data_IF_379823889824
#
_entry.id   IF_379823889824
#
_cell.length_a   1.000
_cell.length_b   1.000
_cell.length_c   1.000
_cell.angle_alpha   90.00
_cell.angle_beta   90.00
_cell.angle_gamma   90.00
#
_symmetry.space_group_name_H-M   'P 1'
#
loop_
_entity.id
_entity.type
_entity.pdbx_description
1 polymer ?
#
# COMPACT_ATOMS: atom_id res chain seq x y z
N UNK A 1 32.44 21.05 6.02
CA UNK A 1 31.69 19.71 6.88
C UNK A 1 30.52 19.15 5.69
N UNK A 2 30.70 18.06 5.12
CA UNK A 2 29.81 18.04 4.29
C UNK A 2 28.48 18.10 5.18
N UNK A 3 27.69 18.71 3.44
CA UNK A 3 26.22 18.85 3.59
C UNK A 3 25.39 17.80 3.78
N UNK A 4 24.93 18.03 5.04
CA UNK A 4 23.88 16.62 4.66
C UNK A 4 22.65 16.94 4.07
N UNK A 5 22.42 15.52 3.00
CA UNK A 5 21.45 15.57 2.18
C UNK A 5 20.07 16.19 2.26
N UNK A 6 20.31 15.56 3.25
CA UNK A 6 18.70 16.83 3.63
C UNK A 6 18.61 18.13 3.91
N UNK A 7 19.89 18.70 3.93
CA UNK A 7 20.30 20.28 3.30
C UNK A 7 20.28 20.78 1.94
N UNK A 8 19.67 19.82 1.32
CA UNK A 8 20.28 20.21 -0.02
C UNK A 8 18.67 21.46 -0.17
N UNK A 9 19.69 22.69 -1.00
CA UNK A 9 19.12 23.94 -0.74
C UNK A 9 17.98 23.35 -2.32
N UNK A 10 16.99 23.85 -1.76
CA UNK A 10 16.17 23.59 -3.10
C UNK A 10 15.68 25.25 -3.76
N UNK A 11 15.23 24.90 -4.99
CA UNK A 11 14.88 26.13 -5.82
C UNK A 11 13.92 26.75 -5.12
N UNK A 12 13.43 28.33 -4.78
CA UNK A 12 12.19 28.85 -4.54
C UNK A 12 11.48 29.64 -5.78
N UNK A 13 12.18 29.54 -6.86
CA UNK A 13 11.65 29.91 -8.11
C UNK A 13 10.00 29.55 -8.62
N UNK A 14 9.21 30.05 -9.14
CA UNK A 14 8.37 29.26 -10.01
C UNK A 14 8.44 28.23 -10.78
N UNK A 15 9.85 28.77 -11.65
CA UNK A 15 10.51 27.94 -12.94
C UNK A 15 11.89 27.39 -12.43
N UNK A 16 12.02 25.92 -12.16
CA UNK A 16 12.98 26.02 -11.82
C UNK A 16 13.32 24.19 -12.43
N UNK A 17 14.53 23.83 -13.29
CA UNK A 17 15.15 22.65 -13.75
C UNK A 17 15.81 21.67 -12.48
N UNK A 18 15.30 20.42 -12.13
CA UNK A 18 15.92 19.50 -11.70
C UNK A 18 16.79 18.77 -12.82
N UNK A 19 18.02 18.97 -12.28
CA UNK A 19 19.11 18.58 -13.27
C UNK A 19 19.42 17.55 -12.73
N UNK A 20 20.01 16.39 -14.45
CA UNK A 20 20.95 14.71 -13.54
C UNK A 20 20.05 14.13 -12.58
N UNK A 21 18.57 14.15 -12.91
CA UNK A 21 17.75 13.24 -11.73
C UNK A 21 18.11 11.48 -13.06
N UNK A 22 18.02 10.49 -11.98
CA UNK A 22 18.19 9.15 -12.47
C UNK A 22 16.63 8.71 -12.30
N UNK A 23 15.51 8.22 -13.19
CA UNK A 23 14.31 8.13 -12.74
C UNK A 23 13.74 6.43 -13.44
N UNK A 24 13.74 5.76 -12.59
CA UNK A 24 12.82 4.39 -12.95
C UNK A 24 12.21 4.53 -14.33
N UNK A 25 12.20 3.76 -15.59
CA UNK A 25 11.17 3.71 -16.70
C UNK A 25 10.05 3.10 -16.19
N UNK A 26 9.96 2.02 -15.09
CA UNK A 26 8.76 1.79 -14.80
C UNK A 26 7.46 3.04 -13.70
N UNK A 27 8.42 4.17 -13.61
CA UNK A 27 7.62 5.06 -12.83
C UNK A 27 7.05 6.16 -13.64
N UNK A 28 7.75 6.82 -14.85
CA UNK A 28 6.93 7.20 -15.20
C UNK A 28 5.77 6.86 -16.34
N UNK A 29 4.93 7.88 -16.55
CA UNK A 29 3.43 7.52 -17.17
C UNK A 29 3.57 7.37 -18.55
N UNK A 30 4.67 8.30 -19.21
CA UNK A 30 5.26 7.53 -20.64
C UNK A 30 6.64 8.13 -20.39
N UNK A 31 7.93 6.95 -21.53
CA UNK A 31 8.95 7.73 -21.22
C UNK A 31 9.19 7.98 -22.54
N UNK A 32 9.57 9.80 -22.76
CA UNK A 32 10.03 10.30 -23.37
C UNK A 32 11.34 9.77 -24.19
N UNK A 33 10.67 9.90 -26.02
CA UNK A 33 11.72 9.41 -26.85
C UNK A 33 12.82 10.36 -26.91
N UNK A 34 12.69 11.00 -26.77
CA UNK A 34 13.85 11.65 -26.81
C UNK A 34 15.31 11.20 -25.57
N UNK A 35 14.89 10.76 -24.42
CA UNK A 35 15.61 10.00 -23.88
C UNK A 35 16.52 9.10 -23.92
N UNK A 36 18.11 9.24 -23.61
CA UNK A 36 18.32 7.92 -24.30
C UNK A 36 18.02 6.04 -23.30
N UNK A 37 17.95 5.47 -24.03
CA UNK A 37 17.70 3.99 -23.25
C UNK A 37 17.72 3.87 -21.89
N UNK A 38 17.14 3.14 -21.27
CA UNK A 38 17.31 2.60 -19.97
C UNK A 38 18.34 1.54 -19.57
N UNK A 39 19.08 2.06 -18.51
CA UNK A 39 20.25 1.22 -17.78
C UNK A 39 20.01 -0.12 -17.52
N UNK A 40 21.06 -0.84 -17.20
CA UNK A 40 20.84 -2.21 -16.68
C UNK A 40 19.69 -2.71 -15.91
N UNK A 41 19.01 -1.38 -14.85
CA UNK A 41 18.44 -1.49 -13.80
C UNK A 41 16.81 -0.63 -14.05
N UNK A 42 17.22 -0.40 -15.10
CA UNK A 42 15.73 0.07 -15.87
C UNK A 42 15.77 1.50 -15.60
N UNK A 43 16.77 1.71 -15.65
CA UNK A 43 16.79 3.95 -14.85
C UNK A 43 17.21 4.56 -16.17
N UNK A 44 16.42 5.25 -16.17
CA UNK A 44 16.46 6.85 -17.37
C UNK A 44 17.06 7.58 -16.63
N UNK A 45 18.29 8.55 -17.63
CA UNK A 45 18.65 10.07 -17.04
C UNK A 45 17.81 11.22 -17.67
N UNK A 46 17.31 11.86 -16.99
CA UNK A 46 16.32 13.01 -17.02
C UNK A 46 16.81 14.51 -16.41
N UNK A 47 16.22 15.46 -17.10
CA UNK A 47 15.99 16.62 -16.28
C UNK A 47 14.67 16.86 -15.89
N UNK A 48 14.19 17.64 -15.24
CA UNK A 48 12.74 17.57 -14.78
C UNK A 48 12.22 19.18 -15.10
N UNK A 49 11.48 19.38 -15.64
CA UNK A 49 11.32 21.03 -15.58
C UNK A 49 9.60 20.79 -14.84
N UNK A 50 10.37 22.05 -13.77
CA UNK A 50 8.80 22.22 -12.98
C UNK A 50 8.66 23.65 -13.21
N UNK A 51 7.28 24.31 -13.27
CA UNK A 51 6.53 25.64 -13.08
C UNK A 51 5.17 25.83 -12.12
N UNK A 52 5.14 26.35 -11.65
CA UNK A 52 4.20 26.25 -10.83
C UNK A 52 3.80 25.18 -9.51
N UNK A 53 4.65 24.92 -9.18
CA UNK A 53 4.58 23.44 -8.98
C UNK A 53 3.91 21.98 -9.33
N UNK A 54 3.91 22.38 -11.22
CA UNK A 54 3.67 20.78 -11.50
C UNK A 54 4.35 20.80 -12.57
N UNK A 55 4.92 19.32 -13.00
CA UNK A 55 5.86 19.26 -13.98
C UNK A 55 5.67 19.55 -15.40
N UNK A 56 6.28 20.41 -15.89
CA UNK A 56 6.02 20.65 -17.03
C UNK A 56 6.97 20.26 -18.46
N UNK A 57 7.95 19.11 -17.88
CA UNK A 57 8.37 18.47 -19.21
C UNK A 57 9.59 17.68 -18.28
N UNK A 58 9.77 16.73 -19.32
CA UNK A 58 11.36 15.65 -18.99
C UNK A 58 11.76 15.77 -20.21
N UNK A 59 13.31 16.14 -19.89
CA UNK A 59 14.33 16.48 -21.36
C UNK A 59 15.27 15.58 -20.63
N UNK A 60 16.27 15.55 -22.08
CA UNK A 60 17.53 14.42 -21.70
C UNK A 60 18.54 15.60 -21.16
N UNK A 61 19.42 15.23 -20.30
CA UNK A 61 20.19 15.78 -19.51
C UNK A 61 21.12 16.66 -20.42
N UNK A 62 20.90 18.08 -20.23
CA UNK A 62 21.60 19.68 -21.40
C UNK A 62 22.68 20.14 -20.80
N UNK A 63 23.18 19.37 -19.51
CA UNK A 63 24.77 19.92 -18.93
C UNK A 63 23.80 21.34 -18.40
N UNK A 64 24.82 21.78 -17.39
CA UNK A 64 24.51 23.00 -16.72
C UNK A 64 24.69 23.94 -17.29
N UNK A 65 24.53 24.91 -18.18
CA UNK A 65 24.67 26.34 -18.86
C UNK A 65 24.79 27.25 -17.97
N UNK A 66 25.89 27.55 -18.02
CA UNK A 66 26.98 28.76 -16.95
C UNK A 66 25.86 29.59 -16.94
N UNK A 67 24.89 30.15 -15.92
CA UNK A 67 24.37 31.11 -16.09
C UNK A 67 22.87 31.59 -16.20
N UNK A 68 22.33 30.66 -16.13
CA UNK A 68 20.54 30.63 -16.63
C UNK A 68 19.62 29.96 -15.55
N UNK A 69 18.87 30.41 -14.99
CA UNK A 69 18.03 30.00 -14.32
C UNK A 69 18.12 29.34 -12.85
N UNK A 70 17.14 29.34 -11.65
CA UNK A 70 17.20 28.28 -11.14
C UNK A 70 16.87 26.78 -11.24
N UNK A 71 18.24 26.06 -10.70
CA UNK A 71 17.95 25.05 -10.95
C UNK A 71 18.60 24.37 -9.76
N UNK A 72 18.32 22.62 -9.28
CA UNK A 72 19.17 22.20 -7.86
C UNK A 72 19.69 20.87 -8.94
N UNK A 73 20.85 20.54 -8.82
CA UNK A 73 21.91 19.49 -9.71
C UNK A 73 21.73 18.38 -8.61
N UNK A 74 20.91 17.32 -9.14
CA UNK A 74 20.96 15.98 -8.45
C UNK A 74 22.46 15.14 -8.30
N UNK A 75 22.90 15.20 -9.43
CA UNK A 75 24.14 14.67 -9.58
C UNK A 75 23.93 13.02 -9.91
N UNK A 76 23.39 12.74 -10.66
CA UNK A 76 22.79 11.15 -10.44
C UNK A 76 22.07 10.74 -9.26
N UNK A 77 21.26 11.63 -8.92
CA UNK A 77 20.27 10.68 -7.40
C UNK A 77 19.16 10.24 -8.06
N UNK A 78 18.55 9.13 -7.72
CA UNK A 78 17.43 8.44 -7.86
C UNK A 78 16.12 9.61 -7.67
N UNK A 79 15.24 10.14 -8.52
CA UNK A 79 13.89 10.47 -7.94
C UNK A 79 12.47 9.40 -8.58
N UNK A 80 11.99 9.11 -7.46
CA UNK A 80 10.63 8.78 -7.81
C UNK A 80 9.10 9.45 -7.14
N UNK A 81 8.29 9.02 -7.85
CA UNK A 81 7.05 9.58 -7.53
C UNK A 81 6.33 9.56 -5.97
N UNK A 82 6.04 10.32 -5.37
CA UNK A 82 5.25 9.73 -4.17
C UNK A 82 4.84 8.48 -4.17
N UNK A 83 4.44 7.77 -2.83
CA UNK A 83 4.50 6.50 -2.74
C UNK A 83 2.69 6.35 -2.68
N UNK A 84 2.23 4.85 -3.18
CA UNK A 84 0.86 4.54 -2.62
C UNK A 84 0.82 3.38 -1.60
N UNK A 85 0.54 3.38 -0.31
CA UNK A 85 0.18 2.64 0.63
C UNK A 85 -1.31 2.33 0.50
N UNK A 86 -1.31 1.08 -0.34
CA UNK A 86 -2.70 0.68 -1.22
C UNK A 86 -3.06 -0.64 -0.27
N UNK A 87 -2.80 -0.94 0.94
CA UNK A 87 -3.20 -2.18 2.11
C UNK A 87 -2.81 -1.10 3.34
N UNK A 88 -3.46 -0.50 4.40
CA UNK A 88 -3.38 -0.13 5.97
C UNK A 88 -4.45 -0.36 6.80
N UNK A 89 -4.30 -0.60 8.10
CA UNK A 89 -5.16 -0.06 8.83
C UNK A 89 -4.81 1.18 9.50
N UNK A 90 -5.49 1.84 9.21
CA UNK A 90 -5.01 3.48 10.34
C UNK A 90 -5.94 3.27 11.45
N UNK A 91 -7.53 2.99 11.48
CA UNK A 91 -8.15 2.46 12.40
C UNK A 91 -7.93 1.92 13.79
N UNK A 92 -7.05 0.93 13.86
CA UNK A 92 -6.23 0.09 14.49
C UNK A 92 -5.32 -0.12 14.77
N UNK A 93 -4.23 1.03 13.82
CA UNK A 93 -2.47 1.04 13.99
C UNK A 93 -2.75 1.84 15.58
N UNK A 94 -1.10 1.76 15.88
CA UNK A 94 -0.41 2.72 17.27
C UNK A 94 -1.45 2.05 18.44
N UNK A 95 -1.71 0.70 18.69
CA UNK A 95 -2.37 0.25 19.73
C UNK A 95 -1.72 -0.65 20.43
N UNK A 96 -0.59 -0.96 19.96
CA UNK A 96 0.40 -2.22 20.34
C UNK A 96 0.75 -1.77 22.04
N UNK A 97 0.79 -1.14 22.30
CA UNK A 97 1.67 -0.53 23.81
C UNK A 97 0.47 -0.57 24.57
N UNK A 98 -1.46 -0.26 24.50
CA UNK A 98 -1.98 -0.99 25.38
C UNK A 98 -2.92 -2.03 25.27
N UNK A 99 -2.69 -2.78 24.07
CA UNK A 99 -3.00 -3.98 23.30
C UNK A 99 -2.55 -4.91 22.98
N UNK A 100 -1.00 -5.35 23.24
CA UNK A 100 -0.23 -6.17 22.54
C UNK A 100 -0.45 -7.92 22.35
N UNK A 101 -0.17 -8.09 21.09
CA UNK A 101 -0.19 -10.27 21.19
C UNK A 101 0.88 -10.33 22.01
N UNK A 102 0.28 -11.21 22.50
CA UNK A 102 0.91 -12.01 24.18
C UNK A 102 2.07 -13.17 23.39
N UNK A 103 1.23 -13.77 22.40
CA UNK A 103 2.43 -14.70 21.62
C UNK A 103 2.90 -14.30 20.11
N UNK A 104 2.31 -13.10 19.79
CA UNK A 104 2.48 -12.67 18.57
C UNK A 104 1.85 -13.74 17.19
N UNK A 105 0.89 -14.50 17.54
CA UNK A 105 -0.05 -15.88 16.81
C UNK A 105 -1.21 -14.61 16.71
N UNK A 106 -1.75 -15.34 15.03
CA UNK A 106 -2.87 -14.66 14.55
C UNK A 106 -4.13 -14.59 15.21
N UNK A 107 -4.27 -15.58 15.97
CA UNK A 107 -5.41 -15.66 16.43
C UNK A 107 -5.43 -14.78 18.07
N UNK A 108 -4.36 -14.44 18.69
CA UNK A 108 -3.87 -13.65 19.56
C UNK A 108 -4.46 -12.03 19.51
N UNK A 109 -3.60 -11.94 18.11
CA UNK A 109 -3.96 -10.70 17.40
C UNK A 109 -5.39 -10.48 17.47
N UNK A 110 -6.56 -11.01 16.89
CA UNK A 110 -7.83 -11.35 16.87
C UNK A 110 -8.22 -10.80 17.96
N UNK A 111 -8.22 -11.52 18.61
CA UNK A 111 -8.18 -11.31 20.60
C UNK A 111 -7.96 -10.12 21.10
N UNK A 112 -7.02 -9.62 20.96
CA UNK A 112 -6.43 -8.37 21.84
C UNK A 112 -6.81 -7.01 20.55
N UNK A 113 -7.00 -7.39 19.20
CA UNK A 113 -7.97 -5.97 18.51
C UNK A 113 -9.41 -5.82 18.67
N UNK A 114 -10.48 -7.35 19.11
CA UNK A 114 -11.17 -7.11 19.83
C UNK A 114 -11.69 -6.57 21.09
N UNK A 115 -10.87 -7.22 22.08
CA UNK A 115 -10.57 -6.23 23.55
C UNK A 115 -9.98 -4.99 23.45
N UNK A 116 -9.88 -4.02 22.49
CA UNK A 116 -8.90 -2.85 22.19
C UNK A 116 -10.67 -1.84 21.42
N UNK A 117 -11.34 -2.75 20.60
CA UNK A 117 -12.42 -1.91 20.10
C UNK A 117 -13.21 -0.74 21.10
N UNK A 118 -13.57 -1.28 22.36
CA UNK A 118 -14.80 -0.42 22.93
C UNK A 118 -13.68 0.72 23.63
N UNK A 119 -12.62 0.80 23.10
CA UNK A 119 -11.73 2.09 23.41
C UNK A 119 -11.80 3.15 22.70
N UNK A 120 -12.23 2.60 21.17
CA UNK A 120 -12.53 3.59 19.74
C UNK A 120 -13.16 4.44 19.73
N UNK A 121 -13.11 5.76 20.71
CA UNK A 121 -13.72 6.92 20.68
C UNK A 121 -13.76 7.53 18.97
N UNK A 122 -13.92 8.88 19.42
CA UNK A 122 -13.65 9.76 18.13
C UNK A 122 -12.45 10.47 18.72
N UNK A 123 -11.87 10.32 19.51
CA UNK A 123 -11.11 11.41 19.99
C UNK A 123 -9.40 10.15 20.10
N UNK A 124 -9.65 8.72 20.36
CA UNK A 124 -8.58 7.79 20.21
C UNK A 124 -8.24 7.51 18.41
N UNK A 125 -9.30 7.62 17.88
CA UNK A 125 -9.54 7.17 16.41
C UNK A 125 -8.67 8.69 16.11
N UNK A 126 -8.89 9.81 16.33
CA UNK A 126 -8.68 10.91 15.48
C UNK A 126 -6.92 10.78 16.08
N UNK A 127 -6.42 10.91 17.41
CA UNK A 127 -4.97 10.68 17.92
C UNK A 127 -4.59 9.81 17.18
N UNK A 128 -4.65 8.09 16.76
CA UNK A 128 -3.83 7.60 16.37
C UNK A 128 -4.07 7.54 14.92
N UNK A 129 -5.13 7.94 14.25
CA UNK A 129 -5.21 7.73 12.48
C UNK A 129 -4.00 8.80 11.91
N UNK A 130 -4.58 10.41 13.05
CA UNK A 130 -3.30 11.37 12.21
C UNK A 130 -1.97 11.54 12.60
N UNK A 131 -1.42 10.81 13.57
CA UNK A 131 -0.55 9.79 13.64
C UNK A 131 0.45 9.58 12.49
N UNK A 132 -0.55 8.41 12.43
CA UNK A 132 -0.42 7.46 10.92
C UNK A 132 -0.14 8.28 9.96
N UNK A 133 -1.01 9.29 9.54
CA UNK A 133 -0.88 10.07 8.53
C UNK A 133 0.23 11.20 8.12
N UNK A 134 0.77 11.54 9.82
CA UNK A 134 2.12 12.44 9.49
C UNK A 134 2.73 11.80 9.53
N UNK A 135 2.83 10.48 9.77
CA UNK A 135 4.11 9.47 9.49
C UNK A 135 4.49 9.13 8.04
N UNK A 136 3.22 9.26 7.29
CA UNK A 136 2.99 8.86 5.92
C UNK A 136 3.67 9.73 5.18
N UNK A 137 2.57 10.91 5.64
CA UNK A 137 3.26 12.57 4.57
C UNK A 137 4.40 12.50 4.85
N UNK A 138 4.85 12.35 6.24
CA UNK A 138 6.71 12.68 6.29
C UNK A 138 7.47 11.55 5.54
N UNK A 139 7.50 10.63 5.40
CA UNK A 139 7.60 9.47 4.48
C UNK A 139 7.40 9.51 3.41
N UNK A 140 6.44 10.74 2.64
CA UNK A 140 6.48 10.81 1.08
C UNK A 140 5.30 9.81 0.43
N UNK A 141 4.37 9.64 0.99
CA UNK A 141 3.22 8.55 0.85
C UNK A 141 2.20 9.95 0.76
N UNK A 142 1.52 9.82 -0.29
CA UNK A 142 0.51 10.70 -0.62
C UNK A 142 -0.96 9.97 -1.13
N UNK A 143 -1.31 8.91 -1.25
CA UNK A 143 -2.13 8.35 -1.40
C UNK A 143 -2.24 7.07 -0.81
N UNK A 144 -3.73 7.00 0.33
CA UNK A 144 -3.63 5.68 1.49
C UNK A 144 -4.64 5.13 0.99
N UNK A 145 -4.84 3.71 0.65
CA UNK A 145 -6.02 2.57 1.01
C UNK A 145 -5.94 2.26 2.28
N UNK A 146 -7.15 2.62 3.06
CA UNK A 146 -7.13 1.96 4.77
C UNK A 146 -8.13 1.06 4.91
N UNK A 147 -8.08 -0.25 5.50
CA UNK A 147 -9.15 -1.04 5.71
C UNK A 147 -9.73 -0.76 6.87
N UNK A 148 -10.85 -0.15 6.85
CA UNK A 148 -11.87 0.13 8.66
C UNK A 148 -12.40 -1.16 8.95
N UNK A 149 -11.70 -1.43 10.13
CA UNK A 149 -12.83 -2.20 11.17
C UNK A 149 -14.52 -2.21 11.04
N UNK A 150 -15.14 -2.62 10.71
CA UNK A 150 -16.50 -2.97 9.89
C UNK A 150 -17.24 -3.61 10.80
N UNK A 151 -17.93 -3.48 12.32
CA UNK A 151 -18.50 -4.45 12.91
C UNK A 151 -19.80 -3.54 13.60
N UNK A 152 -20.83 -4.53 13.64
CA UNK A 152 -22.19 -3.51 14.65
C UNK A 152 -21.71 -2.60 15.21
N UNK A 153 -20.82 -2.68 16.33
CA UNK A 153 -20.06 -1.56 17.17
C UNK A 153 -19.51 -0.49 16.58
N UNK A 154 -18.99 -0.65 15.80
CA UNK A 154 -17.96 0.79 15.03
C UNK A 154 -17.85 0.97 13.59
N UNK A 155 -19.48 0.58 13.08
CA UNK A 155 -19.68 0.94 11.69
C UNK A 155 -19.74 2.46 11.65
N UNK A 156 -20.69 2.66 12.73
CA UNK A 156 -21.32 4.21 11.89
C UNK A 156 -20.07 5.24 12.82
N UNK A 157 -18.95 5.04 13.98
CA UNK A 157 -18.10 5.77 14.10
C UNK A 157 -16.91 5.64 13.18
N UNK A 158 -16.57 4.92 12.71
CA UNK A 158 -15.19 4.62 12.34
C UNK A 158 -15.18 4.82 10.73
N UNK A 159 -16.67 4.93 10.18
CA UNK A 159 -17.18 5.35 8.85
C UNK A 159 -17.08 6.98 9.01
N UNK A 160 -18.17 7.61 9.55
CA UNK A 160 -17.66 8.75 10.04
C UNK A 160 -16.65 9.34 10.08
N UNK A 161 -15.60 8.95 10.78
CA UNK A 161 -14.75 9.33 11.13
C UNK A 161 -13.72 9.24 9.73
N UNK A 162 -13.38 8.37 9.43
CA UNK A 162 -12.88 8.56 7.81
C UNK A 162 -12.95 9.73 6.58
N UNK A 163 -14.53 9.76 7.15
CA UNK A 163 -15.18 10.89 6.12
C UNK A 163 -14.26 12.11 6.59
N UNK A 164 -14.36 12.41 8.23
CA UNK A 164 -13.76 13.72 8.36
C UNK A 164 -12.48 13.91 8.39
N UNK A 165 -11.65 12.90 8.37
CA UNK A 165 -10.17 12.97 8.40
C UNK A 165 -10.11 12.92 6.66
N UNK A 166 -10.62 12.18 5.90
CA UNK A 166 -10.27 12.36 4.53
C UNK A 166 -10.23 13.80 4.19
N UNK A 167 -11.62 14.62 4.55
CA UNK A 167 -11.85 15.63 4.19
C UNK A 167 -10.44 16.54 4.54
N UNK A 168 -10.03 16.46 5.59
CA UNK A 168 -8.88 17.48 6.39
C UNK A 168 -7.96 17.09 5.91
N UNK A 169 -7.83 15.80 5.61
CA UNK A 169 -6.37 15.71 4.62
C UNK A 169 -5.68 15.31 3.07
N UNK A 170 -7.37 16.23 2.35
CA UNK A 170 -7.48 16.21 1.42
C UNK A 170 -6.29 17.21 0.54
N UNK A 171 -5.62 17.08 -0.45
CA UNK A 171 -4.85 17.65 -1.32
C UNK A 171 -3.29 17.46 -0.57
N UNK A 172 -2.66 16.73 0.49
CA UNK A 172 -1.75 16.65 1.09
C UNK A 172 -1.59 14.65 0.96
N UNK A 173 -2.87 13.82 1.65
CA UNK A 173 -2.46 12.46 1.49
C UNK A 173 -4.01 11.97 0.87
N UNK A 174 -4.35 11.44 -0.11
CA UNK A 174 -5.64 10.83 -0.99
C UNK A 174 -5.81 9.66 0.27
N UNK A 175 -7.59 9.75 0.73
CA UNK A 175 -7.74 8.33 1.75
C UNK A 175 -8.87 7.60 0.61
N UNK A 176 -8.48 6.34 0.82
CA UNK A 176 -9.77 5.30 0.26
C UNK A 176 -10.12 4.41 1.75
N UNK A 177 -11.33 3.82 1.97
CA UNK A 177 -11.78 3.33 2.87
C UNK A 177 -11.88 1.66 2.05
N UNK A 178 -12.22 0.93 2.81
CA UNK A 178 -12.37 -0.38 2.56
C UNK A 178 -13.18 -1.41 3.96
N UNK A 179 -14.11 -1.66 3.55
CA UNK A 179 -14.75 -2.85 4.68
C UNK A 179 -14.23 -3.52 4.82
N UNK A 180 -14.35 -3.73 6.01
CA UNK A 180 -13.02 -4.71 7.22
C UNK A 180 -14.34 -5.64 7.98
N UNK A 181 -14.72 -7.08 7.47
CA UNK A 181 -15.31 -7.61 8.62
C UNK A 181 -15.58 -8.96 8.32
N UNK A 182 -15.51 -10.24 8.66
CA UNK A 182 -16.10 -11.69 7.98
C UNK A 182 -17.24 -11.52 7.30
N UNK A 183 -16.75 -12.24 5.61
CA UNK A 183 -17.79 -12.04 4.67
C UNK A 183 -18.96 -12.71 5.64
N UNK A 184 -18.89 -13.87 6.90
CA UNK A 184 -20.41 -14.46 6.96
C UNK A 184 -21.35 -13.55 7.69
N UNK A 185 -20.78 -12.13 8.44
CA UNK A 185 -21.46 -11.40 9.08
C UNK A 185 -22.26 -10.46 8.05
N UNK A 186 -22.10 -10.94 6.87
CA UNK A 186 -22.68 -9.81 5.63
C UNK A 186 -24.13 -10.60 5.20
N UNK A 187 -24.31 -11.51 5.54
CA UNK A 187 -25.36 -12.49 5.14
C UNK A 187 -26.99 -12.22 5.10
N UNK A 188 -27.17 -11.50 6.36
CA UNK A 188 -28.31 -10.59 6.74
C UNK A 188 -28.44 -8.93 6.34
N UNK A 189 -28.81 -8.24 7.07
CA UNK A 189 -29.75 -6.89 7.04
C UNK A 189 -28.00 -5.81 7.36
N UNK A 190 -27.13 -6.83 7.96
CA UNK A 190 -26.16 -5.72 8.59
C UNK A 190 -24.83 -5.99 6.95
N UNK A 191 -24.72 -6.71 6.16
CA UNK A 191 -24.11 -6.66 4.84
C UNK A 191 -25.13 -5.38 3.90
N UNK A 192 -26.00 -5.13 4.37
CA UNK A 192 -26.93 -3.64 3.38
C UNK A 192 -26.42 -2.45 4.42
N UNK A 193 -26.15 -2.60 5.48
CA UNK A 193 -25.59 -1.43 6.53
C UNK A 193 -24.11 -1.65 5.84
N UNK A 194 -23.41 -2.43 5.91
CA UNK A 194 -22.27 -1.98 5.65
C UNK A 194 -22.03 -1.66 4.19
N UNK A 195 -22.30 -2.19 3.34
CA UNK A 195 -22.58 -1.20 1.38
C UNK A 195 -22.98 0.00 1.64
N UNK A 196 -24.21 0.56 2.25
CA UNK A 196 -24.58 1.77 2.32
C UNK A 196 -23.28 2.80 3.20
N UNK A 197 -23.02 2.01 4.04
CA UNK A 197 -21.70 3.22 5.27
C UNK A 197 -20.52 3.02 3.81
N UNK A 198 -20.14 2.51 3.20
CA UNK A 198 -19.27 2.18 1.97
C UNK A 198 -19.61 3.57 1.59
N UNK A 199 -20.51 2.84 0.49
CA UNK A 199 -21.26 3.53 -0.45
C UNK A 199 -21.06 5.35 -0.42
N UNK A 200 -21.55 5.81 0.79
CA UNK A 200 -22.17 7.15 1.54
C UNK A 200 -20.32 7.97 1.31
N UNK A 201 -19.65 6.98 1.80
CA UNK A 201 -18.01 7.06 2.18
C UNK A 201 -17.57 7.47 0.75
N UNK A 202 -18.13 6.69 -0.29
CA UNK A 202 -17.01 6.50 -1.83
C UNK A 202 -15.96 6.00 -1.51
N UNK A 203 -16.00 4.53 -0.47
CA UNK A 203 -15.34 3.47 -0.29
C UNK A 203 -15.14 2.41 -1.25
N UNK A 204 -14.73 1.09 -0.66
CA UNK A 204 -14.47 -0.08 -1.32
C UNK A 204 -15.25 -1.00 -0.84
N UNK A 205 -16.13 -2.38 -1.28
CA UNK A 205 -16.52 -3.01 -0.33
C UNK A 205 -15.66 -4.85 -0.34
N UNK A 206 -15.58 -4.69 1.03
CA UNK A 206 -14.55 -5.46 1.71
C UNK A 206 -14.82 -6.58 2.48
N UNK A 207 -14.35 -7.30 3.17
CA UNK A 207 -14.07 -8.38 4.05
C UNK A 207 -13.15 -9.11 4.11
N UNK A 208 -13.50 -9.85 4.90
CA UNK A 208 -12.46 -11.14 4.92
C UNK A 208 -12.96 -12.73 4.45
N UNK A 209 -12.34 -13.43 3.67
CA UNK A 209 -12.83 -15.02 3.30
C UNK A 209 -12.28 -15.99 4.39
N UNK A 210 -12.65 -15.79 5.66
CA UNK A 210 -12.89 -16.36 6.81
C UNK A 210 -14.22 -16.48 7.72
N UNK A 211 -14.63 -17.74 8.43
CA UNK A 211 -15.30 -17.09 9.34
C UNK A 211 -14.94 -16.42 10.50
N UNK A 212 -16.55 -15.64 11.02
CA UNK A 212 -16.22 -15.02 12.33
C UNK A 212 -15.69 -15.40 13.56
N UNK A 213 -16.17 -17.11 13.40
CA UNK A 213 -16.10 -18.11 14.64
C UNK A 213 -15.21 -18.82 14.24
N UNK A 214 -14.18 -18.70 15.55
CA UNK A 214 -13.37 -19.93 15.68
C UNK A 214 -11.85 -19.97 15.27
N UNK A 215 -10.97 -20.39 14.56
CA UNK A 215 -9.59 -20.31 14.61
C UNK A 215 -9.27 -20.22 13.23
N UNK A 216 -8.25 -19.26 12.66
CA UNK A 216 -8.05 -19.10 11.40
C UNK A 216 -7.88 -20.16 11.17
N UNK A 217 -8.51 -20.38 9.48
CA UNK A 217 -8.38 -21.26 8.77
C UNK A 217 -10.23 -22.00 8.64
N UNK A 218 -10.79 -21.96 9.77
CA UNK A 218 -12.03 -22.62 9.63
C UNK A 218 -13.09 -22.55 8.28
N UNK A 219 -13.07 -23.49 7.27
CA UNK A 219 -14.06 -23.14 5.88
C UNK A 219 -14.94 -22.58 6.40
N UNK A 220 -15.59 -21.90 5.77
CA UNK A 220 -17.17 -21.14 5.33
C UNK A 220 -17.64 -21.99 4.47
N UNK A 221 -18.97 -22.74 4.88
CA UNK A 221 -19.12 -24.13 4.38
C UNK A 221 -20.17 -23.47 3.12
N UNK A 222 -20.49 -22.33 3.28
CA UNK A 222 -21.08 -21.97 2.03
C UNK A 222 -20.75 -20.58 1.31
N UNK A 223 -19.26 -20.64 1.13
CA UNK A 223 -18.50 -19.62 0.59
C UNK A 223 -18.86 -18.92 -0.83
N UNK A 224 -19.30 -19.73 -1.49
CA UNK A 224 -19.55 -19.52 -2.63
C UNK A 224 -21.38 -18.33 -2.68
N UNK A 225 -21.89 -18.96 -1.95
CA UNK A 225 -23.39 -18.04 -1.87
C UNK A 225 -22.86 -16.77 -0.87
N UNK A 226 -22.06 -16.73 -0.36
CA UNK A 226 -21.12 -15.43 0.80
C UNK A 226 -20.41 -14.04 -0.05
N UNK A 227 -19.64 -15.29 -1.06
CA UNK A 227 -18.87 -14.69 -2.16
C UNK A 227 -20.33 -13.88 -2.93
N UNK A 228 -21.40 -14.57 -3.56
CA UNK A 228 -22.54 -13.97 -4.23
C UNK A 228 -23.04 -12.93 -3.56
N UNK A 229 -23.22 -12.88 -2.39
CA UNK A 229 -23.85 -11.95 -1.69
C UNK A 229 -23.07 -10.50 -1.87
N UNK A 230 -22.04 -10.62 -1.13
CA UNK A 230 -20.73 -9.54 -1.26
C UNK A 230 -20.58 -9.03 -2.65
N UNK A 231 -20.58 -9.49 -3.90
CA UNK A 231 -20.42 -9.01 -5.11
C UNK A 231 -22.25 -8.54 -5.64
N UNK A 232 -23.04 -9.15 -5.12
CA UNK A 232 -24.64 -8.15 -4.98
C UNK A 232 -24.61 -7.10 -4.80
N UNK A 233 -24.05 -7.05 -3.23
CA UNK A 233 -24.13 -5.47 -2.45
C UNK A 233 -23.36 -4.59 -3.03
N UNK A 234 -21.99 -5.39 -3.72
CA UNK A 234 -21.56 -4.51 -4.22
C UNK A 234 -21.50 -3.52 -5.76
N UNK A 235 -22.50 -4.69 -6.12
CA UNK A 235 -22.97 -4.37 -7.53
C UNK A 235 -24.08 -3.57 -7.64
N UNK A 236 -25.44 -3.63 -6.51
CA UNK A 236 -26.35 -2.49 -5.90
C UNK A 236 -25.90 -1.57 -5.65
N UNK A 237 -24.56 -1.55 -5.12
CA UNK A 237 -24.06 -0.23 -4.65
C UNK A 237 -22.82 0.35 -5.46
N UNK A 238 -22.62 0.07 -6.82
CA UNK A 238 -21.95 0.28 -7.58
C UNK A 238 -20.50 0.54 -6.92
N UNK A 239 -19.59 -0.33 -6.41
CA UNK A 239 -18.61 -0.37 -5.50
C UNK A 239 -18.01 -1.47 -6.25
N UNK A 240 -16.85 -0.84 -6.54
CA UNK A 240 -15.51 -2.16 -6.30
C UNK A 240 -15.10 -3.19 -5.38
N UNK A 241 -14.47 -4.05 -5.12
CA UNK A 241 -14.42 -5.39 -4.32
C UNK A 241 -12.76 -5.01 -3.98
N UNK A 242 -12.35 -5.23 -2.29
CA UNK A 242 -11.09 -5.65 -2.29
C UNK A 242 -11.08 -6.26 -0.76
N UNK A 243 -10.49 -7.50 -0.88
CA UNK A 243 -10.88 -8.45 -0.01
C UNK A 243 -9.19 -9.21 0.79
N UNK A 244 -9.00 -9.33 1.90
CA UNK A 244 -8.38 -10.06 2.71
C UNK A 244 -8.94 -11.73 2.16
N UNK A 245 -7.88 -12.11 1.44
CA UNK A 245 -8.08 -13.58 1.05
C UNK A 245 -7.17 -14.29 1.76
N UNK A 246 -7.19 -15.58 2.17
CA UNK A 246 -6.46 -16.81 2.31
C UNK A 246 -4.85 -16.41 3.37
N UNK A 247 -4.98 -15.63 4.56
CA UNK A 247 -3.94 -14.83 5.24
C UNK A 247 -3.81 -16.28 6.33
N UNK A 248 -3.55 -17.47 6.03
CA UNK A 248 -2.87 -18.87 6.75
C UNK A 248 -1.93 -19.27 5.90
N UNK A 249 -1.16 -20.18 6.97
CA UNK A 249 -0.03 -21.43 6.15
C UNK A 249 -1.02 -22.66 5.80
N UNK A 250 -2.22 -22.76 5.83
CA UNK A 250 -3.04 -23.57 5.79
C UNK A 250 -3.39 -24.29 4.48
N UNK A 251 -2.83 -24.82 3.45
CA UNK A 251 -3.24 -25.14 2.19
C UNK A 251 -4.36 -25.09 2.16
N UNK A 252 -5.75 -26.06 2.93
CA UNK A 252 -6.67 -25.94 2.63
C UNK A 252 -7.60 -24.53 2.42
N UNK A 253 -7.04 -23.62 2.92
CA UNK A 253 -7.39 -22.29 2.99
C UNK A 253 -7.61 -21.90 1.27
N UNK A 254 -7.95 -22.25 0.70
CA UNK A 254 -8.30 -21.66 -0.71
C UNK A 254 -9.22 -21.03 -1.32
N UNK A 255 -9.35 -19.80 -1.06
CA UNK A 255 -10.53 -19.47 -1.39
C UNK A 255 -10.58 -18.17 -2.53
N UNK A 256 -9.21 -18.12 -2.77
CA UNK A 256 -8.82 -16.99 -4.16
C UNK A 256 -8.89 -17.28 -5.46
N UNK A 257 -9.10 -18.58 -6.16
CA UNK A 257 -10.16 -19.59 -6.94
C UNK A 257 -11.57 -19.25 -7.03
N UNK A 258 -12.26 -19.61 -5.84
CA UNK A 258 -13.70 -18.91 -6.12
C UNK A 258 -14.04 -17.61 -5.73
N UNK A 259 -13.14 -16.69 -5.38
CA UNK A 259 -13.58 -15.03 -5.57
C UNK A 259 -13.44 -14.75 -7.23
N UNK A 260 -12.28 -15.22 -7.72
CA UNK A 260 -11.64 -14.98 -9.10
C UNK A 260 -13.28 -15.82 -10.07
N UNK A 261 -13.65 -16.96 -9.56
CA UNK A 261 -14.99 -16.99 -10.33
C UNK A 261 -16.14 -16.37 -10.02
N UNK A 262 -16.28 -15.67 -9.11
CA UNK A 262 -17.63 -14.93 -8.26
C UNK A 262 -17.06 -13.79 -9.33
N UNK A 263 -16.01 -13.00 -8.89
CA UNK A 263 -15.89 -11.92 -10.05
C UNK A 263 -16.35 -11.93 -11.29
N UNK A 264 -15.78 -13.30 -11.86
CA UNK A 264 -16.41 -13.32 -13.43
C UNK A 264 -17.76 -13.57 -13.59
N UNK A 265 -18.46 -14.78 -12.65
CA UNK A 265 -19.91 -14.18 -12.62
C UNK A 265 -20.84 -12.97 -12.52
N UNK A 266 -20.07 -11.95 -11.64
CA UNK A 266 -20.86 -10.86 -11.56
C UNK A 266 -20.40 -9.72 -12.52
N UNK A 267 -19.53 -10.01 -13.37
CA UNK A 267 -18.76 -8.73 -14.18
C UNK A 267 -17.81 -8.27 -13.69
N UNK A 268 -17.40 -8.16 -12.44
CA UNK A 268 -16.22 -7.70 -11.98
C UNK A 268 -14.78 -7.71 -12.78
N UNK A 269 -14.53 -8.22 -13.42
CA UNK A 269 -13.50 -8.25 -14.21
C UNK A 269 -12.50 -7.11 -14.42
N UNK A 270 -11.39 -6.94 -13.69
CA UNK A 270 -10.69 -6.29 -13.28
C UNK A 270 -10.86 -4.98 -12.44
N UNK A 271 -12.24 -5.20 -11.35
CA UNK A 271 -12.56 -4.70 -10.30
C UNK A 271 -12.73 -5.54 -9.08
N UNK A 272 -11.70 -6.14 -8.80
CA UNK A 272 -11.09 -6.65 -7.77
C UNK A 272 -9.80 -6.79 -7.27
N UNK A 273 -9.47 -6.94 -6.46
CA UNK A 273 -7.83 -6.51 -5.12
C UNK A 273 -8.40 -7.80 -4.41
N UNK A 274 -7.06 -8.52 -4.02
CA UNK A 274 -7.30 -9.84 -2.79
C UNK A 274 -6.05 -9.37 -2.41
N UNK A 275 -5.96 -8.78 -0.89
CA UNK A 275 -4.99 -8.79 -0.24
C UNK A 275 -4.42 -10.57 0.39
N UNK A 276 -3.01 -10.19 1.19
CA UNK A 276 -2.08 -11.65 1.60
C UNK A 276 -2.25 -13.05 0.34
N UNK A 277 -3.20 -13.88 0.16
CA UNK A 277 -2.96 -15.05 -0.58
C UNK A 277 -1.52 -15.87 0.25
N UNK A 278 -1.66 -16.06 1.55
CA UNK A 278 -0.69 -16.66 1.70
C UNK A 278 -0.70 -18.23 1.71
N UNK A 279 -1.61 -18.87 2.06
CA UNK A 279 -1.89 -19.93 1.51
C UNK A 279 -1.75 -20.75 0.11
N UNK A 280 -1.31 -20.22 -0.55
CA UNK A 280 -1.05 -20.70 -2.29
C UNK A 280 0.29 -20.96 -2.24
N UNK A 281 0.85 -20.24 -1.69
CA UNK A 281 2.46 -21.10 -1.24
C UNK A 281 2.85 -21.96 -0.73
N UNK A 282 1.69 -22.80 -0.36
CA UNK A 282 1.98 -24.09 0.38
C UNK A 282 0.84 -25.15 -0.51
N UNK A 283 0.81 -24.85 -1.19
CA UNK A 283 -0.36 -25.22 -2.31
C UNK A 283 0.42 -26.69 -2.88
N UNK A 284 -0.02 -27.46 -3.52
CA UNK A 284 0.53 -28.07 -5.12
C UNK A 284 0.78 -27.22 -6.33
N UNK A 285 1.93 -27.74 -6.82
CA UNK A 285 2.03 -26.62 -8.00
C UNK A 285 0.65 -25.92 -9.04
N UNK A 286 0.45 -27.27 -9.43
CA UNK A 286 -0.78 -27.88 -10.12
C UNK A 286 -2.16 -26.95 -9.69
N UNK A 287 -2.27 -26.87 -8.60
CA UNK A 287 -3.05 -25.46 -8.06
C UNK A 287 -3.02 -24.49 -8.15
N UNK A 288 -1.67 -24.42 -7.41
CA UNK A 288 -0.64 -22.53 -7.72
C UNK A 288 -1.33 -22.67 -9.07
N UNK A 289 -0.64 -22.81 -10.57
CA UNK A 289 -1.12 -22.68 -11.74
C UNK A 289 -2.57 -22.59 -12.07
N UNK A 290 -2.97 -23.31 -11.82
CA UNK A 290 -4.60 -23.57 -12.02
C UNK A 290 -5.44 -22.18 -11.65
N UNK A 291 -5.14 -21.51 -10.22
CA UNK A 291 -5.33 -20.87 -9.28
C UNK A 291 -4.81 -19.12 -10.06
N UNK A 292 -4.13 -19.33 -10.16
CA UNK A 292 -3.14 -18.10 -10.61
C UNK A 292 -3.34 -17.91 -12.49
N UNK A 293 -4.11 -18.63 -13.40
CA UNK A 293 -4.52 -18.79 -14.52
C UNK A 293 -6.39 -18.11 -14.47
N UNK A 294 -6.73 -18.33 -13.36
CA UNK A 294 -8.21 -17.84 -13.06
C UNK A 294 -8.36 -16.38 -12.53
N UNK A 295 -7.02 -16.40 -11.88
CA UNK A 295 -6.67 -14.87 -11.18
C UNK A 295 -5.99 -13.95 -12.51
N UNK A 296 -5.61 -14.39 -13.48
CA UNK A 296 -5.42 -13.73 -14.41
C UNK A 296 -6.77 -13.45 -15.47
N UNK A 297 -6.95 -14.17 -15.36
CA UNK A 297 -7.86 -14.16 -16.81
C UNK A 297 -9.23 -13.38 -15.80
N UNK A 298 -9.77 -13.35 -14.62
CA UNK A 298 -10.63 -12.41 -13.85
C UNK A 298 -9.83 -10.95 -13.75
N UNK A 299 -8.41 -10.91 -14.10
CA UNK A 299 -7.84 -9.68 -13.67
C UNK A 299 -7.80 -8.71 -12.51
N UNK A 300 -7.59 -9.77 -11.51
CA UNK A 300 -7.64 -9.69 -9.85
C UNK A 300 -6.06 -8.76 -10.18
N UNK A 301 -6.11 -7.63 -9.02
CA UNK A 301 -4.88 -7.37 -8.59
C UNK A 301 -4.75 -8.10 -7.30
N UNK A 302 -3.32 -8.00 -7.03
CA UNK A 302 -2.65 -8.91 -5.79
C UNK A 302 -1.75 -7.64 -4.91
N UNK A 303 -2.47 -7.67 -3.72
CA UNK A 303 -1.53 -6.62 -2.90
C UNK A 303 -1.17 -7.89 -1.71
N UNK A 304 0.77 -7.82 -2.23
CA UNK A 304 1.53 -8.29 -0.86
C UNK A 304 1.96 -7.63 0.23
N UNK A 305 1.97 -8.58 1.51
CA UNK A 305 1.66 -8.19 2.43
C UNK A 305 3.15 -8.74 3.19
N UNK A 306 4.35 -8.48 2.89
CA UNK A 306 5.60 -9.60 3.14
C UNK A 306 5.75 -8.90 4.99
N UNK A 307 5.73 -8.05 5.35
CA UNK A 307 6.34 -7.54 6.65
C UNK A 307 5.30 -8.31 7.98
N UNK A 308 4.14 -7.87 7.71
CA UNK A 308 2.86 -8.79 8.45
C UNK A 308 2.71 -9.94 8.56
N UNK A 309 2.83 -10.79 7.24
CA UNK A 309 2.62 -12.06 6.82
C UNK A 309 3.90 -12.64 7.35
N UNK A 310 4.93 -12.45 7.18
CA UNK A 310 6.20 -12.92 7.87
C UNK A 310 6.24 -12.53 9.27
N UNK A 311 5.53 -11.55 9.82
CA UNK A 311 5.55 -11.98 11.45
C UNK A 311 4.70 -12.86 12.02
N UNK A 312 3.65 -12.74 11.37
CA UNK A 312 2.34 -13.67 11.99
C UNK A 312 2.38 -15.18 11.64
N UNK A 313 2.96 -15.60 10.13
CA UNK A 313 3.06 -16.61 10.15
C UNK A 313 4.24 -17.27 10.83
N UNK A 314 4.24 -19.08 10.61
CA UNK A 314 5.19 -20.07 11.10
C UNK A 314 5.33 -19.61 12.86
N UNK A 315 4.33 -18.65 13.17
CA UNK A 315 4.95 -18.73 14.85
C UNK A 315 4.81 -19.52 15.82
N UNK A 316 5.50 -20.21 15.80
CA UNK A 316 5.92 -21.35 17.40
C UNK A 316 6.61 -21.18 18.27
N UNK A 317 6.20 -21.55 19.75
CA UNK A 317 7.16 -21.18 21.09
C UNK A 317 8.14 -21.81 21.10
N UNK A 318 9.72 -20.93 21.02
CA UNK A 318 11.09 -21.47 21.20
C UNK A 318 11.51 -22.24 19.82
N UNK A 319 10.64 -22.02 18.47
CA UNK A 319 11.19 -22.27 17.52
C UNK A 319 11.23 -21.09 16.70
N UNK A 320 12.33 -21.29 15.66
CA UNK A 320 12.49 -20.16 14.69
C UNK A 320 11.78 -20.59 13.44
N UNK A 321 11.21 -19.60 12.61
CA UNK A 321 10.25 -20.17 11.32
C UNK A 321 10.85 -20.83 10.30
N UNK A 322 10.28 -21.40 9.92
CA UNK A 322 10.83 -22.34 8.93
C UNK A 322 9.69 -21.58 7.18
N UNK A 323 8.65 -21.24 7.32
CA UNK A 323 8.60 -20.49 6.02
C UNK A 323 8.52 -19.01 6.52
N UNK A 324 8.42 -18.52 5.10
CA UNK A 324 8.46 -17.08 5.13
C UNK A 324 7.10 -16.16 5.07
N UNK A 325 6.24 -17.14 5.24
CA UNK A 325 4.43 -16.42 5.00
C UNK A 325 4.49 -15.34 4.43
N UNK A 326 5.09 -15.83 2.74
CA UNK A 326 4.67 -14.63 2.03
C UNK A 326 3.81 -15.63 0.43
N UNK A 327 3.03 -14.69 -0.19
CA UNK A 327 2.59 -15.45 -1.39
C UNK A 327 3.46 -15.50 -2.55
N UNK A 328 3.05 -16.04 -3.89
CA UNK A 328 3.79 -16.23 -5.11
C UNK A 328 4.02 -15.72 -5.82
N UNK A 329 4.41 -14.34 -5.81
CA UNK A 329 4.79 -12.89 -6.68
C UNK A 329 5.32 -13.16 -7.55
N UNK A 330 6.26 -14.03 -7.96
CA UNK A 330 6.88 -14.32 -9.23
C UNK A 330 6.56 -15.28 -9.93
N UNK A 331 5.38 -15.86 -9.49
CA UNK A 331 4.60 -16.40 -10.44
C UNK A 331 3.72 -15.83 -10.64
N UNK A 332 3.36 -14.40 -10.05
CA UNK A 332 2.25 -14.22 -10.57
C UNK A 332 2.70 -12.69 -11.72
N UNK A 333 3.58 -12.20 -11.83
CA UNK A 333 4.36 -11.24 -12.14
C UNK A 333 4.66 -11.78 -13.76
N UNK A 334 5.18 -13.43 -13.86
CA UNK A 334 5.15 -13.85 -15.06
C UNK A 334 4.07 -14.13 -16.10
N UNK A 335 2.72 -13.97 -15.20
CA UNK A 335 1.57 -14.21 -15.65
C UNK A 335 0.88 -12.41 -15.94
N UNK A 336 1.66 -11.94 -15.92
CA UNK A 336 1.05 -10.93 -16.42
C UNK A 336 -0.09 -9.79 -15.07
N UNK A 337 -0.48 -10.28 -13.80
CA UNK A 337 -0.62 -10.29 -12.60
C UNK A 337 0.04 -9.37 -11.82
N UNK A 338 -0.86 -8.05 -12.12
CA UNK A 338 -0.91 -6.65 -11.49
C UNK A 338 -0.53 -7.12 -9.69
N UNK A 339 0.59 -7.06 -9.55
CA UNK A 339 1.04 -7.10 -8.05
C UNK A 339 1.69 -5.63 -7.47
N UNK A 340 0.98 -5.42 -6.32
CA UNK A 340 1.31 -4.15 -5.38
C UNK A 340 2.20 -4.94 -4.07
N UNK A 341 3.09 -4.04 -3.13
CA UNK A 341 3.27 -4.10 -2.21
C UNK A 341 2.78 -2.85 -1.05
N UNK A 342 1.98 -3.37 0.22
CA UNK A 342 2.14 -2.08 1.15
C UNK A 342 1.99 -2.69 2.22
N UNK A 343 1.90 -1.50 3.75
CA UNK A 343 2.64 -1.34 4.41
C UNK A 343 1.49 -2.67 5.69
N UNK A 344 0.55 -2.89 5.00
CA UNK A 344 -0.98 -3.61 6.24
C UNK A 344 -0.85 -2.79 7.65
N UNK A 345 -0.46 -3.96 8.64
CA UNK A 345 -0.41 -3.27 10.46
C UNK A 345 0.59 -2.11 10.34
N UNK A 346 0.45 -1.76 11.42
CA UNK A 346 1.65 -0.73 12.25
C UNK A 346 1.10 -0.27 13.44
N UNK A 347 2.58 -0.89 14.04
CA UNK A 347 1.99 -0.70 16.05
C UNK A 347 0.57 -1.37 16.16
N UNK A 348 0.35 -2.19 15.89
CA UNK A 348 -0.69 -2.92 16.20
C UNK A 348 -0.53 -4.62 16.86
N UNK A 349 -1.58 -5.32 17.42
CA UNK A 349 -1.75 -6.71 17.35
C UNK A 349 -1.10 -7.22 16.68
N UNK A 350 -1.50 -7.09 15.81
CA UNK A 350 -1.01 -7.54 14.44
C UNK A 350 -0.07 -7.58 14.06
N UNK A 351 0.79 -6.61 14.11
CA UNK A 351 2.31 -6.36 13.60
C UNK A 351 3.01 -4.85 14.87
N UNK A 352 3.76 -5.46 15.55
CA UNK A 352 3.90 -4.86 17.14
C UNK A 352 4.89 -3.30 15.92
N UNK A 353 5.27 -3.47 15.05
CA UNK A 353 6.36 -2.29 14.43
C UNK A 353 5.41 -1.93 13.08
N UNK A 354 6.69 -0.46 12.36
CA UNK A 354 6.18 -0.10 11.66
C UNK A 354 5.79 1.39 11.80
N UNK A 355 5.95 2.17 10.74
CA UNK A 355 5.76 3.73 10.92
C UNK A 355 5.16 4.34 9.44
N UNK A 356 4.22 3.46 8.84
CA UNK A 356 3.59 3.87 7.50
C UNK A 356 4.80 4.34 6.54
N UNK A 357 5.93 3.97 6.44
CA UNK A 357 7.00 3.92 5.67
C UNK A 357 6.81 3.07 4.48
N UNK A 358 6.04 3.07 3.58
CA UNK A 358 6.36 2.46 2.13
C UNK A 358 7.29 1.86 1.56
N UNK A 359 8.36 2.74 1.84
CA UNK A 359 9.98 2.71 0.85
C UNK A 359 10.18 1.39 2.31
N UNK A 360 10.30 1.41 3.72
CA UNK A 360 10.64 0.25 4.02
C UNK A 360 9.96 -1.25 3.70
N UNK A 361 8.59 -0.79 3.08
CA UNK A 361 7.87 -2.36 2.87
C UNK A 361 8.35 -2.52 1.29
N UNK A 362 8.87 -2.01 0.97
CA UNK A 362 9.81 -1.91 -0.80
C UNK A 362 10.54 -2.86 -0.94
N UNK A 363 11.59 -1.82 0.62
CA UNK A 363 12.77 -2.59 0.91
C UNK A 363 13.23 -3.63 1.61
N UNK A 364 12.03 -4.21 2.31
CA UNK A 364 11.76 -5.57 2.75
C UNK A 364 11.11 -6.55 1.43
N UNK A 365 9.93 -6.29 1.02
CA UNK A 365 9.66 -7.15 -0.12
C UNK A 365 10.74 -7.27 -0.89
N UNK A 366 11.53 -6.87 -1.75
CA UNK A 366 12.32 -7.09 -2.59
C UNK A 366 13.56 -7.95 -1.98
N UNK A 367 13.91 -8.16 -0.58
CA UNK A 367 14.32 -8.91 0.07
C UNK A 367 13.54 -10.52 0.25
N UNK A 368 12.74 -9.95 1.01
CA UNK A 368 11.24 -11.04 1.66
C UNK A 368 11.31 -12.24 0.51
N UNK A 369 10.68 -11.56 -1.19
CA UNK A 369 10.50 -12.24 -2.18
C UNK A 369 11.54 -12.75 -3.48
N UNK A 370 12.66 -12.11 -3.03
CA UNK A 370 13.95 -12.20 -3.82
C UNK A 370 13.65 -11.48 -5.40
N UNK A 371 12.92 -9.96 -5.37
CA UNK A 371 12.74 -9.35 -6.51
C UNK A 371 14.22 -8.60 -7.08
N UNK A 372 15.09 -8.85 -6.55
CA UNK A 372 16.39 -8.41 -6.87
C UNK A 372 16.91 -9.05 -8.06
N UNK A 373 16.86 -10.15 -8.69
CA UNK A 373 17.46 -10.58 -10.05
C UNK A 373 16.32 -10.86 -11.61
N UNK A 374 16.25 -9.80 -12.20
CA UNK A 374 16.72 -8.30 -11.63
C UNK A 374 16.04 -7.58 -10.36
N UNK A 375 16.34 -6.21 -10.12
CA UNK A 375 16.12 -5.34 -9.43
C UNK A 375 14.55 -4.30 -10.33
N UNK A 376 15.13 -4.39 -11.84
CA UNK A 376 14.73 -4.13 -12.96
C UNK A 376 12.78 -3.92 -12.66
N UNK A 377 12.20 -2.98 -12.71
CA UNK A 377 10.68 -3.12 -12.78
C UNK A 377 10.01 -3.11 -11.32
N UNK A 378 10.65 -3.46 -10.01
CA UNK A 378 10.43 -3.80 -8.53
C UNK A 378 10.06 -2.29 -7.86
N UNK A 379 10.34 -1.34 -8.59
CA UNK A 379 9.77 0.07 -7.92
C UNK A 379 8.48 0.38 -8.41
N UNK A 380 7.87 -0.27 -9.01
CA UNK A 380 6.29 -0.26 -9.44
C UNK A 380 5.54 -0.65 -8.53
N UNK A 381 5.99 -1.86 -7.89
CA UNK A 381 5.33 -2.32 -6.77
C UNK A 381 5.11 -1.73 -5.51
N UNK A 382 4.90 -0.40 -5.76
CA UNK A 382 4.83 0.90 -4.72
C UNK A 382 4.72 2.02 -5.27
N UNK A 383 4.34 2.45 -6.52
CA UNK A 383 3.89 3.29 -7.49
C UNK A 383 3.34 3.01 -8.54
N UNK A 384 3.46 2.73 -9.43
CA UNK A 384 3.06 2.63 -10.99
C UNK A 384 1.88 1.39 -11.08
N UNK A 385 2.05 0.43 -10.50
CA UNK A 385 1.16 -0.87 -10.04
C UNK A 385 0.06 -0.36 -8.94
N UNK A 386 0.35 -0.10 -7.91
CA UNK A 386 -0.96 0.09 -7.17
C UNK A 386 -1.84 1.63 -8.06
N UNK A 387 -1.16 2.58 -8.45
CA UNK A 387 -1.93 3.59 -9.39
C UNK A 387 -2.43 3.06 -10.53
N UNK A 388 -2.19 2.04 -11.09
CA UNK A 388 -2.79 1.49 -12.08
C UNK A 388 -3.95 1.19 -11.86
N UNK A 389 -4.78 0.57 -10.78
CA UNK A 389 -6.03 -0.06 -10.04
C UNK A 389 -6.97 0.65 -9.11
N UNK A 390 -6.21 1.36 -8.70
CA UNK A 390 -6.28 1.79 -7.28
C UNK A 390 -7.33 3.57 -7.39
N UNK A 391 -7.76 3.53 -8.57
CA UNK A 391 -8.93 5.13 -8.97
C UNK A 391 -7.48 6.12 -8.10
N UNK A 392 -6.46 6.12 -7.69
CA UNK A 392 -5.49 7.04 -7.25
C UNK A 392 -5.53 8.28 -8.65
N UNK A 393 -5.80 9.16 -8.93
CA UNK A 393 -5.37 9.64 -9.88
C UNK A 393 -3.97 10.86 -9.77
N UNK A 394 -3.01 10.69 -10.38
CA UNK A 394 -1.86 11.89 -10.44
C UNK A 394 -1.14 11.07 -9.13
N UNK A 395 -0.90 10.22 -8.49
CA UNK A 395 -0.35 9.41 -7.56
C UNK A 395 0.56 8.21 -7.95
N UNK A 396 2.06 8.19 -7.73
CA UNK A 396 2.43 6.94 -7.82
C UNK A 396 3.16 7.01 -9.31
N UNK A 397 3.11 7.71 -10.29
CA UNK A 397 3.72 7.90 -11.80
C UNK A 397 4.09 9.34 -11.36
N UNK A 398 5.35 9.52 -12.48
CA UNK A 398 6.06 10.58 -12.59
C UNK A 398 5.15 10.90 -13.93
N UNK A 399 4.01 12.08 -14.17
CA UNK A 399 3.43 12.61 -15.14
C UNK A 399 3.65 13.91 -15.54
N UNK A 400 3.59 14.09 -16.91
CA UNK A 400 3.54 15.72 -17.58
C UNK A 400 2.49 16.24 -17.27
N UNK A 401 2.09 17.74 -16.64
CA UNK A 401 1.12 18.53 -16.16
C UNK A 401 0.49 17.95 -15.09
N UNK A 402 1.23 16.62 -14.04
CA UNK A 402 0.53 16.61 -13.19
C UNK A 402 1.32 17.52 -11.70
N UNK A 403 0.67 17.60 -10.47
CA UNK A 403 1.62 18.02 -9.55
C UNK A 403 2.78 17.24 -9.53
N UNK A 404 3.64 18.72 -9.07
CA UNK A 404 5.06 17.98 -9.18
C UNK A 404 5.73 17.20 -7.46
N UNK A 405 5.39 16.45 -7.50
CA UNK A 405 5.05 14.86 -5.89
C UNK A 405 6.28 14.16 -6.22
N UNK A 406 7.38 14.50 -5.62
CA UNK A 406 8.55 13.33 -5.46
C UNK A 406 9.33 13.09 -4.31
N UNK A 407 10.27 11.77 -4.49
CA UNK A 407 11.36 11.51 -3.71
C UNK A 407 12.00 11.19 -4.33
N UNK A 408 13.01 12.33 -3.39
CA UNK A 408 14.95 12.14 -3.50
C UNK A 408 15.63 11.17 -3.42
N UNK A 409 16.30 10.95 -3.55
CA UNK A 409 17.27 9.57 -2.93
C UNK A 409 18.36 10.33 -2.90
N UNK A 410 19.00 10.40 -1.53
CA UNK A 410 20.71 10.11 -2.12
C UNK A 410 21.13 8.71 -2.05
N UNK A 411 20.61 8.30 -3.19
CA UNK A 411 21.17 7.18 -3.88
C UNK A 411 21.27 7.45 -5.57
N UNK A 412 22.20 6.45 -6.13
CA UNK A 412 21.99 6.79 -7.47
C UNK A 412 21.37 5.20 -8.66
N UNK A 413 22.01 4.36 -7.10
CA UNK A 413 21.48 2.60 -7.58
C UNK A 413 20.35 2.20 -7.10
N UNK A 414 19.24 1.31 -7.71
CA UNK A 414 18.39 0.93 -6.78
C UNK A 414 18.68 -0.10 -5.41
N UNK A 415 19.91 -0.73 -6.11
CA UNK A 415 20.73 -0.99 -5.06
C UNK A 415 21.23 -0.28 -3.61
N UNK A 416 21.76 0.63 -3.49
CA UNK A 416 21.78 2.03 -3.18
C UNK A 416 20.51 1.99 -2.07
N UNK A 417 19.35 2.19 -2.79
CA UNK A 417 18.27 2.39 -2.11
C UNK A 417 17.38 1.60 -1.33
N UNK A 418 18.41 0.32 -1.51
CA UNK A 418 17.92 -1.19 -0.69
C UNK A 418 18.70 -1.22 0.72
N UNK A 419 19.62 -0.94 -0.04
CA UNK A 419 20.97 -1.55 1.18
C UNK A 419 21.11 -0.29 1.95
N UNK A 420 20.41 0.85 1.97
CA UNK A 420 20.64 1.76 3.17
C UNK A 420 19.02 2.16 3.40
N UNK A 421 19.34 2.99 5.43
CA UNK A 421 18.35 2.84 6.13
C UNK A 421 17.56 3.91 5.33
N UNK A 422 16.33 4.85 5.75
CA UNK A 422 15.30 5.62 5.03
C UNK A 422 15.76 7.01 5.24
N UNK A 423 16.61 7.65 6.16
CA UNK A 423 16.65 8.63 6.28
C UNK A 423 17.15 9.61 5.50
N UNK A 424 17.94 9.08 4.46
CA UNK A 424 18.60 9.67 3.28
C UNK A 424 17.36 9.86 2.62
N UNK A 425 16.48 10.65 1.97
CA UNK A 425 15.72 11.31 1.11
C UNK A 425 14.81 12.65 1.82
N UNK A 426 14.68 13.56 0.68
CA UNK A 426 14.02 14.29 0.36
C UNK A 426 12.69 14.64 -0.31
N UNK A 427 11.71 14.88 0.55
CA UNK A 427 9.88 15.20 -0.20
C UNK A 427 10.11 16.07 -0.81
N UNK A 428 9.08 16.34 -1.97
CA UNK A 428 8.78 17.14 -2.90
C UNK A 428 7.91 17.14 -2.88
N UNK A 429 6.74 18.05 -3.11
CA UNK A 429 4.94 17.87 -2.97
C UNK A 429 5.19 19.25 -3.62
N UNK A 430 4.10 19.84 -4.52
CA UNK A 430 3.64 21.06 -5.22
C UNK A 430 5.36 21.68 -5.96
N UNK A 431 6.21 20.77 -6.37
CA UNK A 431 7.36 21.12 -6.13
C UNK A 431 8.35 21.99 -5.31
N UNK A 432 7.72 22.13 -4.04
CA UNK A 432 8.34 22.51 -3.21
C UNK A 432 9.07 21.43 -2.29
N UNK A 433 10.31 21.77 -1.55
CA UNK A 433 10.47 20.85 -0.49
C UNK A 433 9.89 21.09 0.86
N UNK A 434 9.50 19.70 1.39
CA UNK A 434 8.26 19.52 2.53
C UNK A 434 9.73 19.72 3.23
N UNK A 435 8.83 20.70 4.69
CA UNK A 435 8.93 20.31 5.56
C UNK A 435 8.68 19.41 7.12
N UNK A 436 7.84 19.04 6.63
CA UNK A 436 7.15 17.83 7.23
C UNK A 436 7.85 16.97 7.96
N UNK A 437 8.10 16.65 9.52
CA UNK A 437 8.66 15.18 10.01
C UNK A 437 7.69 14.68 10.64
N UNK A 438 8.11 13.08 10.63
CA UNK A 438 7.30 12.45 11.75
C UNK A 438 7.29 12.54 12.70
N UNK A 439 6.00 12.41 13.91
CA UNK A 439 5.78 12.99 14.88
C UNK A 439 6.19 12.40 16.08
N UNK A 440 6.28 12.46 16.97
CA UNK A 440 7.18 12.11 18.21
C UNK A 440 5.57 10.73 18.94
N UNK A 441 6.80 9.90 19.20
CA UNK A 441 5.77 8.93 19.63
C UNK A 441 4.93 9.29 20.69
N UNK A 442 5.32 10.09 22.06
CA UNK A 442 4.95 10.53 23.10
C UNK A 442 3.66 11.32 22.89
N UNK A 443 3.54 11.96 21.81
CA UNK A 443 1.82 12.41 21.25
C UNK A 443 0.73 11.23 21.25
N UNK A 444 1.42 9.96 20.74
CA UNK A 444 0.32 9.00 21.24
C UNK A 444 -0.05 8.41 23.24
N UNK A 445 0.77 8.70 23.99
CA UNK A 445 0.53 9.04 25.23
C UNK A 445 -0.27 9.72 25.81
N UNK A 446 -1.22 9.03 26.42
CA UNK A 446 -2.23 10.36 27.16
C UNK A 446 -1.32 10.65 28.35
N UNK A 447 -1.64 12.07 28.96
CA UNK A 447 -1.19 12.59 30.12
C UNK A 447 -2.53 11.81 31.10
#
# INVERSE_FOLDING_TARGET
MPIEFADIAWPKAQRYRIANARVPACLLSEVPATLLPADAEGVVKADLLIENGKLTGIDRPAGLPDGVGDHVDLGGRQVWPTLIDIHTHLDKGHTVERSPNVDGTFHNARLAAAADRPYWTSSDLRRRMEFGLRCAYAHGVSAIRTHIDTYHETIDTSWQFLREVRDEWSGKVDLQGVALCPIDLMEDEFGDRVAAAVQKSGGLMGGVTRASIGNHGVPLNNIDALLDRVFSLATRHHLNVDLHVDETHDPAAATLPLVARAAMRHGYKGRVVCGHCCSLANQPESEIDRTLDLVAEAEIAIVTLPTVNMYLQDRKENRTPRWRGVTVVQEMLRRGIRVAAAGDNNRDSFHAYGDHDVLDTYRQAVRILHLDHPLTGSPALVGATPAAFSGFEGHGRITVGAPARFIVFNARTLNEIISRPQSDRVVILNGEKSAARAPDYSELWED
#
